data_IF_682900861810
#
_entry.id   IF_682900861810
#
_cell.length_a   1.000
_cell.length_b   1.000
_cell.length_c   1.000
_cell.angle_alpha   90.00
_cell.angle_beta   90.00
_cell.angle_gamma   90.00
#
_symmetry.space_group_name_H-M   'P 1'
#
loop_
_entity.id
_entity.type
_entity.pdbx_description
1 polymer ?
#
# COMPACT_ATOMS: atom_id res chain seq x y z
N UNK A 1 -20.39 24.17 3.82
CA UNK A 1 -21.04 23.18 3.32
C UNK A 1 -21.85 23.00 2.56
N UNK A 2 -20.62 23.35 1.49
CA UNK A 2 -20.70 22.31 -0.05
C UNK A 2 -19.49 21.31 -0.03
N UNK A 3 -18.83 20.57 0.60
CA UNK A 3 -18.13 19.44 0.64
C UNK A 3 -19.23 18.03 1.26
N UNK A 4 -20.03 18.31 1.43
CA UNK A 4 -20.22 16.89 2.40
C UNK A 4 -21.47 16.27 0.81
N UNK A 5 -21.72 17.13 0.00
CA UNK A 5 -22.48 16.52 -1.23
C UNK A 5 -21.78 15.99 -2.19
N UNK A 6 -20.41 16.24 -2.30
CA UNK A 6 -19.73 15.98 -3.61
C UNK A 6 -19.54 14.33 -3.06
N UNK A 7 -19.23 14.25 -1.65
CA UNK A 7 -19.02 12.60 -0.89
C UNK A 7 -19.92 11.77 -0.99
N UNK A 8 -21.42 12.19 -1.02
CA UNK A 8 -22.76 11.10 -1.07
C UNK A 8 -22.81 11.39 -2.92
N UNK A 9 -22.52 11.95 -3.54
CA UNK A 9 -22.24 11.97 -4.98
C UNK A 9 -21.25 10.65 -5.66
N UNK A 10 -19.98 10.69 -4.94
CA UNK A 10 -19.08 9.86 -5.16
C UNK A 10 -19.48 8.47 -4.88
N UNK A 11 -20.15 8.29 -3.48
CA UNK A 11 -20.55 7.26 -3.23
C UNK A 11 -21.76 6.39 -3.45
N UNK A 12 -22.85 7.49 -4.03
CA UNK A 12 -23.93 7.14 -4.51
C UNK A 12 -23.68 6.05 -6.49
N UNK A 13 -22.67 6.45 -7.53
CA UNK A 13 -22.89 5.78 -8.12
C UNK A 13 -22.11 4.14 -7.78
N UNK A 14 -21.92 3.73 -6.51
CA UNK A 14 -21.58 2.40 -6.57
C UNK A 14 -22.99 1.53 -6.32
N UNK A 15 -24.13 1.64 -7.29
CA UNK A 15 -24.88 0.72 -7.02
C UNK A 15 -25.38 -0.04 -8.41
N UNK A 16 -25.44 -1.09 -8.52
CA UNK A 16 -25.57 -2.69 -8.88
C UNK A 16 -24.39 -3.79 -9.39
N UNK A 17 -23.99 -4.51 -8.34
CA UNK A 17 -23.87 -5.78 -7.57
C UNK A 17 -23.26 -5.92 -6.12
N UNK A 18 -23.95 -5.95 -4.90
CA UNK A 18 -23.43 -6.17 -3.70
C UNK A 18 -22.57 -7.15 -3.64
N UNK A 19 -21.40 -7.12 -3.98
CA UNK A 19 -20.95 -8.39 -3.61
C UNK A 19 -19.56 -8.29 -2.51
N UNK A 20 -20.24 -7.57 -1.13
CA UNK A 20 -19.79 -7.69 0.26
C UNK A 20 -20.76 -8.41 0.76
N UNK A 21 -21.01 -9.91 0.84
CA UNK A 21 -22.12 -10.44 1.40
C UNK A 21 -21.46 -10.11 3.00
N UNK A 22 -21.87 -9.67 3.94
CA UNK A 22 -21.01 -9.54 5.27
C UNK A 22 -21.51 -11.42 5.86
N UNK A 23 -21.05 -11.52 6.76
CA UNK A 23 -21.18 -13.07 7.49
C UNK A 23 -22.05 -12.36 8.93
N UNK A 24 -23.34 -13.08 8.77
CA UNK A 24 -24.45 -12.58 9.48
C UNK A 24 -24.13 -13.98 10.59
N UNK A 25 -25.05 -14.02 12.27
CA UNK A 25 -24.52 -14.70 13.25
C UNK A 25 -25.32 -15.72 13.08
N UNK A 26 -26.04 -16.05 12.24
CA UNK A 26 -27.10 -17.00 11.83
C UNK A 26 -26.30 -18.10 10.65
N UNK A 27 -25.29 -17.37 9.93
CA UNK A 27 -24.81 -17.81 9.11
C UNK A 27 -24.28 -19.45 9.22
N UNK A 28 -24.33 -20.31 8.76
CA UNK A 28 -23.95 -22.28 9.02
C UNK A 28 -22.39 -21.91 8.88
N UNK A 29 -21.64 -22.71 9.21
CA UNK A 29 -19.77 -22.87 8.89
C UNK A 29 -19.92 -22.88 7.28
N UNK A 30 -20.97 -23.57 6.70
CA UNK A 30 -20.72 -23.61 5.21
C UNK A 30 -20.99 -22.14 4.17
N UNK A 31 -21.91 -21.52 5.00
CA UNK A 31 -22.10 -20.50 4.46
C UNK A 31 -20.92 -19.44 4.72
N UNK A 32 -20.33 -19.26 6.18
CA UNK A 32 -19.22 -18.66 6.10
C UNK A 32 -17.92 -18.85 5.32
N UNK A 33 -17.79 -20.20 5.06
CA UNK A 33 -16.43 -20.66 4.36
C UNK A 33 -16.86 -19.89 2.90
N UNK A 34 -18.03 -20.03 2.38
CA UNK A 34 -18.11 -19.59 0.98
C UNK A 34 -18.21 -18.15 1.34
N UNK A 35 -18.47 -17.30 2.32
CA UNK A 35 -18.56 -15.84 2.29
C UNK A 35 -17.11 -15.75 1.99
N UNK A 36 -15.84 -15.59 3.14
CA UNK A 36 -14.68 -15.64 3.26
C UNK A 36 -14.23 -15.92 1.73
N UNK A 37 -14.20 -16.90 0.92
CA UNK A 37 -13.89 -17.54 -0.01
C UNK A 37 -13.93 -16.63 -1.33
N UNK A 38 -15.33 -16.38 -1.30
CA UNK A 38 -16.42 -15.05 -2.27
C UNK A 38 -15.24 -13.62 -2.48
N UNK A 39 -15.36 -13.38 -0.78
CA UNK A 39 -14.70 -11.98 -0.70
C UNK A 39 -13.28 -12.04 -1.04
N UNK A 40 -12.27 -12.77 -0.72
CA UNK A 40 -10.88 -13.21 -0.93
C UNK A 40 -11.01 -12.75 -2.65
N UNK A 41 -11.60 -13.54 -3.46
CA UNK A 41 -11.97 -13.39 -4.66
C UNK A 41 -12.31 -12.73 -5.00
N UNK A 42 -13.11 -11.36 -4.63
CA UNK A 42 -13.73 -10.26 -5.45
C UNK A 42 -12.46 -8.90 -5.18
N UNK A 43 -11.41 -9.22 -3.77
CA UNK A 43 -10.89 -8.51 -3.30
C UNK A 43 -9.52 -8.25 -4.30
N UNK A 44 -9.23 -10.02 -5.04
CA UNK A 44 -8.59 -10.42 -5.87
C UNK A 44 -9.00 -9.54 -7.24
N UNK A 45 -10.01 -9.24 -7.81
CA UNK A 45 -10.83 -8.94 -8.79
C UNK A 45 -10.83 -7.33 -8.82
N UNK A 46 -11.02 -6.82 -7.84
CA UNK A 46 -10.55 -5.28 -7.52
C UNK A 46 -9.40 -4.53 -7.94
N UNK A 47 -8.52 -5.61 -7.21
CA UNK A 47 -7.36 -5.09 -7.27
C UNK A 47 -6.72 -4.95 -8.63
N UNK A 48 -6.64 -6.40 -9.19
CA UNK A 48 -6.50 -5.94 -10.82
C UNK A 48 -7.19 -4.84 -11.78
N UNK A 49 -8.26 -4.56 -11.33
CA UNK A 49 -9.10 -3.18 -11.99
C UNK A 49 -8.61 -2.38 -11.73
N UNK A 50 -7.68 -2.10 -10.54
CA UNK A 50 -6.50 -1.04 -10.07
C UNK A 50 -5.41 -1.08 -10.66
N UNK A 51 -4.36 -1.79 -11.09
CA UNK A 51 -3.08 -1.99 -11.81
C UNK A 51 -2.83 -1.27 -12.95
N UNK A 52 -2.42 -0.06 -13.04
CA UNK A 52 -2.10 0.81 -13.67
C UNK A 52 -0.34 0.08 -14.33
N UNK A 53 -0.18 -0.34 -15.27
CA UNK A 53 0.69 -1.36 -16.23
C UNK A 53 1.50 -0.35 -16.33
N UNK A 54 1.61 1.36 -16.14
CA UNK A 54 2.90 2.06 -16.76
C UNK A 54 3.23 2.40 -15.22
N UNK A 55 3.01 2.35 -13.85
CA UNK A 55 3.04 2.80 -12.74
C UNK A 55 3.68 1.15 -12.39
N UNK A 56 3.66 0.34 -12.52
CA UNK A 56 4.22 -1.07 -12.13
C UNK A 56 5.52 -1.21 -12.70
N UNK A 57 5.43 -0.74 -14.69
CA UNK A 57 7.13 -0.37 -15.09
C UNK A 57 7.92 0.73 -14.18
N UNK A 58 7.50 1.81 -13.57
CA UNK A 58 8.12 2.78 -13.13
C UNK A 58 9.04 2.28 -12.11
N UNK A 59 7.71 1.76 -11.03
CA UNK A 59 8.45 0.88 -9.87
C UNK A 59 9.59 0.35 -10.29
N UNK A 60 9.50 -1.13 -10.91
CA UNK A 60 10.47 -2.14 -11.96
C UNK A 60 11.77 -1.40 -12.26
N UNK A 61 11.79 -0.53 -12.48
CA UNK A 61 12.90 0.45 -13.24
C UNK A 61 13.82 0.63 -11.85
N UNK A 62 12.73 1.73 -11.06
CA UNK A 62 13.43 2.25 -9.83
C UNK A 62 13.97 1.38 -8.83
N UNK A 63 13.54 -0.07 -8.77
CA UNK A 63 13.79 -1.17 -8.01
C UNK A 63 15.02 -1.99 -8.80
N UNK A 64 15.73 -0.77 -9.91
CA UNK A 64 16.95 -1.25 -10.30
C UNK A 64 17.83 -1.20 -9.22
N UNK A 65 17.69 -0.17 -8.41
CA UNK A 65 18.47 0.75 -7.32
C UNK A 65 18.24 -0.53 -5.97
N UNK A 66 19.06 -0.45 -5.15
CA UNK A 66 18.44 -0.27 -3.54
C UNK A 66 17.31 0.24 -2.90
N UNK A 67 16.74 -0.57 -2.35
CA UNK A 67 15.18 0.04 -2.22
C UNK A 67 14.79 -0.53 -0.14
N UNK A 68 14.19 0.40 -0.02
CA UNK A 68 14.28 0.40 1.43
C UNK A 68 12.40 0.68 1.67
N UNK A 69 11.94 -0.27 2.13
CA UNK A 69 10.37 -0.33 2.16
C UNK A 69 10.15 0.05 3.80
N UNK A 70 9.16 0.82 3.69
CA UNK A 70 8.72 1.41 5.26
C UNK A 70 7.36 0.43 5.54
N UNK A 71 6.65 0.52 6.42
CA UNK A 71 5.10 -0.41 6.82
C UNK A 71 5.54 -0.67 8.37
N UNK A 72 4.50 -0.32 9.23
CA UNK A 72 4.11 -0.33 10.57
C UNK A 72 2.59 -1.43 10.89
N UNK A 73 2.96 -2.02 11.83
CA UNK A 73 1.54 -2.98 12.47
C UNK A 73 1.35 -4.28 10.98
N UNK A 74 0.05 -4.03 10.79
CA UNK A 74 -0.09 -5.28 9.99
C UNK A 74 0.36 -5.56 8.59
N UNK A 75 0.78 -3.91 8.20
CA UNK A 75 1.15 -3.20 6.80
C UNK A 75 3.03 -3.77 6.69
N UNK A 76 3.72 -3.74 8.44
CA UNK A 76 4.73 -4.18 8.40
C UNK A 76 4.91 -5.40 7.74
N UNK A 77 4.23 -6.68 7.74
CA UNK A 77 4.25 -8.02 7.81
C UNK A 77 3.56 -7.77 6.07
N UNK A 78 2.89 -7.49 5.42
CA UNK A 78 3.42 -7.15 4.10
C UNK A 78 4.16 -6.55 3.59
N UNK A 79 4.99 -6.18 4.43
CA UNK A 79 6.30 -5.57 3.11
C UNK A 79 7.15 -6.49 3.90
N UNK A 80 7.06 -6.99 4.90
CA UNK A 80 8.33 -8.06 5.39
C UNK A 80 8.10 -9.24 4.37
N UNK A 81 7.14 -9.91 3.25
CA UNK A 81 6.81 -10.76 2.34
C UNK A 81 6.97 -10.39 1.27
N UNK A 82 6.87 -8.87 0.84
CA UNK A 82 7.79 -8.39 -0.27
C UNK A 82 8.86 -8.43 -0.82
N UNK A 83 9.53 -7.82 1.00
CA UNK A 83 11.18 -7.84 0.98
C UNK A 83 11.37 -9.50 0.71
N UNK A 84 10.79 -10.73 1.20
CA UNK A 84 11.45 -11.76 0.99
C UNK A 84 11.21 -11.97 -0.61
N UNK A 85 10.39 -11.91 -0.98
CA UNK A 85 9.76 -12.13 -2.46
C UNK A 85 10.66 -11.44 -3.50
N UNK A 86 11.52 -10.43 -3.23
CA UNK A 86 12.39 -9.21 -4.00
C UNK A 86 13.64 -10.20 -3.54
N UNK A 87 14.19 -10.19 -2.20
CA UNK A 87 15.37 -11.33 -2.27
C UNK A 87 15.61 -12.65 -3.03
N UNK A 88 14.61 -13.14 -3.02
CA UNK A 88 14.41 -14.64 -3.80
C UNK A 88 14.92 -13.96 -5.26
N UNK A 89 14.28 -13.30 -6.07
CA UNK A 89 15.04 -12.58 -7.44
C UNK A 89 16.15 -11.93 -7.30
N UNK A 90 17.25 -11.80 -6.14
CA UNK A 90 18.30 -10.69 -5.91
C UNK A 90 18.20 -9.28 -6.64
N UNK A 91 16.63 -8.70 -6.03
CA UNK A 91 16.78 -7.17 -6.39
C UNK A 91 16.96 -6.90 -4.79
N UNK A 92 18.24 -5.82 -4.59
CA UNK A 92 18.42 -5.23 -3.31
C UNK A 92 17.16 -4.51 -2.54
N UNK A 93 16.87 -4.94 -1.50
CA UNK A 93 15.92 -4.42 -0.63
C UNK A 93 15.75 -4.59 0.86
N UNK A 94 15.46 -4.01 1.58
CA UNK A 94 15.81 -3.89 2.88
C UNK A 94 14.41 -3.65 3.85
N UNK A 95 13.96 -4.39 4.76
CA UNK A 95 12.37 -3.87 4.91
C UNK A 95 13.13 -4.32 6.84
N UNK A 96 12.53 -3.66 7.73
CA UNK A 96 12.62 -3.41 9.00
C UNK A 96 11.53 -3.36 9.69
N UNK A 97 10.88 -4.15 10.79
CA UNK A 97 9.68 -3.98 11.86
C UNK A 97 9.65 -2.65 12.73
N UNK A 98 10.52 -2.61 13.04
CA UNK A 98 10.93 -1.55 14.12
C UNK A 98 10.75 0.32 13.20
N UNK A 99 10.19 0.96 13.68
CA UNK A 99 9.70 2.35 12.99
C UNK A 99 11.01 3.24 13.67
N UNK A 100 11.94 2.98 14.61
CA UNK A 100 13.20 3.84 14.69
C UNK A 100 14.23 3.42 14.19
N UNK A 101 14.44 2.03 13.96
CA UNK A 101 14.75 1.57 12.36
C UNK A 101 14.90 1.93 11.11
N UNK A 102 13.27 2.04 10.77
CA UNK A 102 13.11 2.50 9.81
C UNK A 102 13.40 4.30 9.45
N UNK A 103 13.47 4.85 10.09
CA UNK A 103 13.65 6.31 10.02
C UNK A 103 15.35 6.16 10.17
N UNK A 104 15.90 5.67 11.04
CA UNK A 104 17.28 5.86 10.85
C UNK A 104 17.85 5.51 9.10
N UNK A 105 16.89 4.44 8.52
CA UNK A 105 17.46 4.20 7.49
C UNK A 105 16.85 5.30 6.45
N UNK A 106 16.00 5.76 6.49
CA UNK A 106 15.70 7.45 5.90
C UNK A 106 16.24 8.78 6.03
N UNK A 107 16.92 8.59 7.33
CA UNK A 107 18.29 9.47 7.35
C UNK A 107 19.21 9.52 6.48
N UNK A 108 19.89 7.80 6.04
CA UNK A 108 20.74 7.62 5.34
C UNK A 108 20.81 7.49 4.13
N UNK A 109 19.61 7.30 3.48
CA UNK A 109 19.05 7.15 2.24
C UNK A 109 19.47 8.36 0.95
N UNK A 110 20.11 8.10 0.13
CA UNK A 110 20.61 8.73 -0.74
C UNK A 110 19.42 9.11 -2.22
N UNK A 111 20.30 9.36 -3.38
CA UNK A 111 19.82 10.02 -4.57
C UNK A 111 19.40 8.72 -5.21
N UNK A 112 20.38 7.60 -4.86
CA UNK A 112 20.54 6.71 -5.95
C UNK A 112 19.49 5.62 -5.31
N UNK A 113 18.49 5.88 -4.49
CA UNK A 113 18.24 4.43 -3.67
C UNK A 113 16.33 5.19 -3.80
N UNK A 114 15.54 4.03 -3.43
CA UNK A 114 14.22 4.06 -3.51
C UNK A 114 13.94 3.81 -1.89
N UNK A 115 12.55 4.92 -1.82
CA UNK A 115 11.66 4.71 -0.48
C UNK A 115 10.81 4.22 -1.27
N UNK A 116 9.97 3.21 -0.18
CA UNK A 116 8.84 2.71 -0.61
C UNK A 116 7.90 2.16 0.72
N UNK A 117 6.63 3.21 0.93
CA UNK A 117 6.17 2.82 2.10
C UNK A 117 4.54 2.34 1.40
N UNK A 118 4.36 1.59 2.81
CA UNK A 118 3.06 0.21 2.49
C UNK A 118 2.38 0.65 3.39
N UNK A 119 1.56 1.46 3.18
CA UNK A 119 0.26 1.41 4.39
C UNK A 119 -1.60 1.57 3.73
N UNK A 120 -2.00 0.44 4.43
CA UNK A 120 -3.72 0.39 3.75
C UNK A 120 -4.03 1.66 4.24
N UNK A 121 -4.09 2.38 5.29
CA UNK A 121 -4.87 3.74 4.78
C UNK A 121 -4.30 5.17 4.88
N UNK A 122 -3.49 4.63 3.85
CA UNK A 122 -2.26 5.97 3.77
C UNK A 122 -1.89 6.63 4.73
N UNK A 123 -2.26 7.00 5.82
CA UNK A 123 -2.35 8.21 6.80
C UNK A 123 -1.40 7.52 8.13
N UNK A 124 -0.68 6.55 8.38
CA UNK A 124 0.22 6.31 9.45
C UNK A 124 1.58 7.29 9.31
N UNK A 125 1.34 7.41 10.17
CA UNK A 125 2.06 8.85 10.61
C UNK A 125 4.09 8.41 10.43
N UNK A 126 4.42 6.82 11.05
CA UNK A 126 5.18 7.08 11.10
C UNK A 126 6.62 6.68 9.74
N UNK A 127 5.35 5.52 8.65
CA UNK A 127 5.64 5.18 7.27
C UNK A 127 5.85 6.40 7.02
N UNK A 128 4.68 7.87 6.90
CA UNK A 128 4.71 8.99 6.06
C UNK A 128 5.99 9.92 6.38
N UNK A 129 6.63 9.79 7.70
CA UNK A 129 8.01 10.33 8.37
C UNK A 129 8.84 10.03 7.44
N UNK A 130 9.36 8.48 7.66
CA UNK A 130 10.25 7.56 6.52
C UNK A 130 10.43 8.47 5.40
N UNK A 131 9.30 8.44 4.32
CA UNK A 131 9.26 8.75 3.27
C UNK A 131 9.91 9.99 3.60
N UNK A 132 8.88 11.22 3.93
CA UNK A 132 9.13 12.22 3.59
C UNK A 132 10.47 12.69 4.14
N UNK A 133 11.32 11.63 5.12
CA UNK A 133 12.79 11.98 5.40
C UNK A 133 13.68 11.63 3.88
N UNK A 134 13.18 10.69 3.38
CA UNK A 134 13.81 10.31 2.11
C UNK A 134 13.58 10.97 1.10
N UNK A 135 12.38 11.78 0.97
CA UNK A 135 12.62 12.74 -0.25
C UNK A 135 13.55 13.76 0.57
N UNK A 136 13.71 14.36 1.32
CA UNK A 136 14.29 15.49 1.58
C UNK A 136 16.24 14.93 1.67
N UNK A 137 16.53 13.50 1.66
CA UNK A 137 17.59 13.26 1.47
C UNK A 137 17.79 12.99 -0.39
N UNK A 138 16.83 13.52 -1.23
CA UNK A 138 16.79 13.36 -2.71
C UNK A 138 16.50 11.78 -3.27
N UNK A 139 16.09 10.97 -2.12
CA UNK A 139 15.58 9.52 -2.79
C UNK A 139 14.12 9.63 -3.26
N UNK A 140 13.92 8.98 -4.42
CA UNK A 140 12.81 8.50 -5.54
C UNK A 140 11.86 7.99 -4.22
N UNK A 141 10.92 8.39 -4.21
CA UNK A 141 9.65 7.56 -3.34
C UNK A 141 8.66 7.20 -3.36
N UNK A 142 8.26 6.08 -3.56
CA UNK A 142 6.79 5.22 -3.74
C UNK A 142 6.14 4.64 -3.05
N UNK A 143 4.80 4.87 -2.62
CA UNK A 143 3.54 4.25 -2.10
C UNK A 143 2.76 2.81 -2.49
N UNK A 144 2.53 2.17 -1.98
CA UNK A 144 1.58 1.19 -2.11
C UNK A 144 0.40 1.40 -0.65
N UNK A 145 -0.39 1.84 -1.53
CA UNK A 145 -2.41 2.03 -0.60
C UNK A 145 -3.51 2.35 -1.01
N UNK A 146 -4.68 1.71 -0.51
CA UNK A 146 -5.81 1.97 -0.83
C UNK A 146 -6.52 2.95 -1.90
N UNK A 147 -5.61 4.15 -1.23
CA UNK A 147 -6.15 5.12 -1.42
C UNK A 147 -5.30 5.75 -2.61
N UNK A 148 -5.91 6.55 -3.99
CA UNK A 148 -5.27 6.93 -4.95
C UNK A 148 -4.90 8.57 -4.94
N UNK A 149 -4.18 9.30 -4.42
CA UNK A 149 -3.86 10.64 -4.46
C UNK A 149 -4.13 11.06 -2.63
N UNK A 150 -2.84 10.82 -1.62
CA UNK A 150 -3.02 11.97 -0.60
C UNK A 150 -1.95 12.92 -1.23
N UNK A 151 -2.90 14.05 -1.49
CA UNK A 151 -2.25 15.66 -2.49
C UNK A 151 -1.62 16.11 -1.05
N UNK A 152 -0.60 15.16 -0.46
CA UNK A 152 0.16 15.78 0.48
C UNK A 152 1.79 15.46 -0.74
N UNK A 153 2.08 16.46 -1.19
CA UNK A 153 3.21 17.06 -2.23
C UNK A 153 4.23 15.81 -2.08
N UNK A 154 4.38 14.79 -1.40
CA UNK A 154 5.78 13.67 -1.89
C UNK A 154 5.71 12.90 -2.94
N UNK A 155 4.46 12.54 -3.49
CA UNK A 155 4.44 11.63 -4.10
C UNK A 155 4.26 12.20 -5.88
N UNK A 156 5.61 12.12 -6.49
CA UNK A 156 6.43 12.72 -7.73
C UNK A 156 7.39 11.93 -8.03
#
# INVERSE_FOLDING_TARGET
MKISIAKDVALNNINQENVYEAIKVNDSIKDVINKIARQSINAIEDTIKLINEEAIRDVIEAMKNASHIYGVGASALVAKDLQYKLVRINVPVSMYMDSHTQLTLAANINSNEVAIGISHSGTKLETFKALEMAKKNGAQTMTYTRFAGHEDSLVK
#
